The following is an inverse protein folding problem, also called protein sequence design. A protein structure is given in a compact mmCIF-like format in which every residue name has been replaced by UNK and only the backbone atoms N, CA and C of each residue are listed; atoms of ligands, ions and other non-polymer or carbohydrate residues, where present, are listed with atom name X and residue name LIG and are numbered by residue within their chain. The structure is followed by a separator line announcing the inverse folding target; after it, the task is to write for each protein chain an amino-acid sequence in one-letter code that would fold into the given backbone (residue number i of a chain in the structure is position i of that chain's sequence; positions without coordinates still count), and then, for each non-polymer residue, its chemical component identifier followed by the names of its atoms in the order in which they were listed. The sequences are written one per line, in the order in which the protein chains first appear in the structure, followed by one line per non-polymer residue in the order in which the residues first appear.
data_IF_655529367251
#
_entry.id   IF_655529367251
#
_cell.length_a   1.000
_cell.length_b   1.000
_cell.length_c   1.000
_cell.angle_alpha   90.00
_cell.angle_beta   90.00
_cell.angle_gamma   90.00
#
_symmetry.space_group_name_H-M   'P 1'
#
loop_
_entity.id
_entity.type
_entity.pdbx_description
1 polymer ?
#
# COMPACT_ATOMS: atom_id res chain seq x y z
N UNK A 1 -16.88 -9.85 -26.09
CA UNK A 1 -16.26 -8.99 -25.83
C UNK A 1 -17.04 -7.90 -25.43
N UNK A 2 -17.56 -7.99 -24.20
CA UNK A 2 -18.69 -7.02 -23.97
C UNK A 2 -18.51 -5.82 -23.11
N UNK A 3 -18.36 -4.77 -23.93
CA UNK A 3 -18.46 -3.10 -23.52
C UNK A 3 -19.34 -2.98 -22.36
N UNK A 4 -18.42 -2.89 -21.16
CA UNK A 4 -18.98 -2.43 -19.76
C UNK A 4 -19.46 -0.92 -20.27
N UNK A 5 -20.84 -0.89 -20.86
CA UNK A 5 -21.54 0.71 -20.44
C UNK A 5 -21.12 1.28 -19.13
N UNK A 6 -20.61 2.26 -19.06
CA UNK A 6 -20.53 3.00 -18.21
C UNK A 6 -21.94 3.44 -17.22
N UNK A 7 -22.73 2.73 -16.60
CA UNK A 7 -23.79 3.33 -15.34
C UNK A 7 -23.44 4.81 -15.32
N UNK A 8 -24.09 5.62 -15.73
CA UNK A 8 -23.97 6.95 -15.53
C UNK A 8 -24.86 7.41 -14.43
N UNK A 9 -24.21 6.98 -12.93
CA UNK A 9 -24.88 7.45 -11.60
C UNK A 9 -24.75 8.87 -12.14
N UNK A 10 -25.91 9.82 -11.54
CA UNK A 10 -26.22 11.45 -11.87
C UNK A 10 -25.16 12.07 -10.43
N UNK A 11 -24.62 11.57 -10.00
CA UNK A 11 -24.09 12.56 -8.95
C UNK A 11 -22.45 12.32 -9.36
N UNK A 12 -21.91 11.73 -10.17
CA UNK A 12 -20.59 11.28 -10.34
C UNK A 12 -19.90 12.39 -10.83
N UNK A 13 -18.90 13.31 -10.30
CA UNK A 13 -18.35 14.04 -11.18
C UNK A 13 -16.87 13.73 -11.67
N UNK A 14 -16.49 13.86 -12.63
CA UNK A 14 -14.79 13.44 -13.44
C UNK A 14 -14.39 14.59 -12.89
N UNK A 15 -13.09 13.69 -12.17
CA UNK A 15 -12.40 14.80 -11.48
C UNK A 15 -11.28 15.40 -12.74
N UNK A 16 -11.18 16.65 -12.27
CA UNK A 16 -9.55 17.32 -13.21
C UNK A 16 -8.53 16.63 -13.11
N UNK A 17 -7.47 16.21 -13.74
CA UNK A 17 -5.73 16.42 -13.89
C UNK A 17 -5.69 17.05 -12.33
N UNK A 18 -5.68 18.17 -12.12
CA UNK A 18 -5.68 18.71 -10.98
C UNK A 18 -6.17 17.60 -9.59
N UNK A 19 -7.27 17.76 -9.46
CA UNK A 19 -8.11 17.19 -8.72
C UNK A 19 -7.40 15.56 -8.40
N UNK A 20 -7.31 15.00 -9.37
CA UNK A 20 -6.27 13.48 -9.64
C UNK A 20 -4.98 13.87 -8.83
N UNK A 21 -3.90 14.72 -9.23
CA UNK A 21 -2.59 15.11 -8.60
C UNK A 21 -3.03 15.17 -6.91
N UNK A 22 -4.14 16.58 -6.63
CA UNK A 22 -3.94 16.53 -5.00
C UNK A 22 -4.81 15.24 -4.19
N UNK A 23 -5.35 14.75 -4.95
CA UNK A 23 -5.81 13.57 -4.22
C UNK A 23 -5.18 12.29 -4.37
N UNK A 24 -4.16 12.24 -4.99
CA UNK A 24 -3.12 11.19 -4.57
C UNK A 24 -2.18 11.87 -3.92
N UNK A 25 -1.67 13.36 -3.88
CA UNK A 25 -0.98 13.76 -3.33
C UNK A 25 -1.18 13.50 -1.42
N UNK A 26 -2.18 13.96 -1.28
CA UNK A 26 -2.88 13.48 0.25
C UNK A 26 -2.74 12.06 0.44
N UNK A 27 -2.89 11.57 -0.45
CA UNK A 27 -2.80 10.00 -0.50
C UNK A 27 -1.46 9.62 -0.21
N UNK A 28 -0.51 9.88 -1.00
CA UNK A 28 0.92 9.43 -0.45
C UNK A 28 1.74 10.13 0.75
N UNK A 29 1.02 11.04 1.12
CA UNK A 29 1.52 11.87 2.71
C UNK A 29 0.90 11.34 3.36
N UNK A 30 -0.23 10.62 3.43
CA UNK A 30 -1.25 9.99 4.92
C UNK A 30 -1.24 8.25 4.77
N UNK A 31 -0.64 7.89 3.90
CA UNK A 31 -0.21 6.10 3.36
C UNK A 31 0.33 5.33 4.48
N UNK A 32 -0.07 5.91 5.57
CA UNK A 32 0.82 5.65 6.99
C UNK A 32 -0.18 4.68 7.20
N UNK A 33 0.39 2.39 6.84
CA UNK A 33 -0.80 1.73 8.08
C UNK A 33 -1.79 1.32 7.06
N UNK A 34 -1.93 1.21 5.58
CA UNK A 34 -2.77 1.21 5.06
C UNK A 34 -2.99 1.87 3.70
N UNK A 35 -2.51 2.04 3.10
CA UNK A 35 -2.91 2.95 1.86
C UNK A 35 -4.05 2.15 0.56
N UNK A 36 -4.51 1.19 0.65
CA UNK A 36 -5.51 0.50 0.26
C UNK A 36 -6.70 0.96 0.42
N UNK A 37 -6.88 0.69 2.06
CA UNK A 37 -8.38 1.38 2.66
C UNK A 37 -8.65 2.89 2.78
N UNK A 38 -7.33 3.68 2.43
CA UNK A 38 -7.50 5.15 2.28
C UNK A 38 -7.49 5.63 1.01
N UNK A 39 -6.90 3.99 0.16
CA UNK A 39 -7.58 4.99 -1.57
C UNK A 39 -9.05 4.65 -1.50
N UNK A 40 -9.14 3.54 -1.03
CA UNK A 40 -10.91 3.18 -1.26
C UNK A 40 -11.97 4.30 -0.85
N UNK A 41 -10.98 4.77 0.85
CA UNK A 41 -12.35 5.66 0.90
C UNK A 41 -11.88 6.97 0.45
N UNK A 42 -11.00 7.36 -0.21
CA UNK A 42 -10.89 8.62 -1.29
C UNK A 42 -11.94 8.13 -2.16
N UNK A 43 -11.09 7.40 -2.92
CA UNK A 43 -11.81 7.18 -4.41
C UNK A 43 -13.40 6.75 -4.58
N UNK A 44 -13.93 6.01 -3.70
CA UNK A 44 -15.11 5.77 -3.33
C UNK A 44 -15.89 6.47 -2.74
N UNK A 45 -15.78 6.68 -1.30
CA UNK A 45 -16.35 7.52 -0.56
C UNK A 45 -16.25 9.17 -0.48
N UNK A 46 -15.54 9.43 -0.71
CA UNK A 46 -14.69 11.16 -0.64
C UNK A 46 -15.30 11.51 -1.38
N UNK A 47 -14.55 11.38 -2.73
CA UNK A 47 -14.19 12.11 -4.00
C UNK A 47 -15.67 11.47 -4.80
N UNK A 48 -16.11 10.35 -4.46
CA UNK A 48 -16.71 9.76 -5.52
C UNK A 48 -16.43 9.32 -6.89
N UNK A 49 -15.17 9.47 -6.99
CA UNK A 49 -14.63 8.92 -8.43
C UNK A 49 -15.20 7.92 -9.27
N UNK A 50 -15.25 6.57 -8.47
CA UNK A 50 -15.27 5.10 -8.61
C UNK A 50 -16.04 4.48 -7.68
N UNK A 51 -17.04 3.62 -8.41
CA UNK A 51 -18.02 3.05 -7.43
C UNK A 51 -16.88 1.77 -6.77
N UNK A 52 -17.90 0.98 -5.82
CA UNK A 52 -17.01 0.02 -5.05
C UNK A 52 -16.59 -1.18 -5.66
N UNK A 53 -17.75 -1.51 -6.98
CA UNK A 53 -17.23 -2.47 -7.89
C UNK A 53 -16.21 -1.87 -8.76
N UNK A 54 -16.48 -0.76 -9.82
CA UNK A 54 -15.18 -0.15 -10.41
C UNK A 54 -14.34 -0.55 -9.77
N UNK A 55 -13.97 0.06 -8.32
CA UNK A 55 -12.41 0.36 -7.56
C UNK A 55 -12.29 -1.36 -7.42
N UNK A 56 -13.10 -2.39 -7.63
CA UNK A 56 -12.60 -3.95 -7.12
C UNK A 56 -12.00 -4.62 -8.27
N UNK A 57 -12.58 -3.80 -9.37
CA UNK A 57 -12.62 -4.48 -10.63
C UNK A 57 -11.10 -3.82 -11.42
N UNK A 58 -11.02 -2.70 -11.43
CA UNK A 58 -9.69 -1.65 -11.04
C UNK A 58 -8.24 -2.30 -10.07
N UNK A 59 -8.54 -2.83 -8.66
CA UNK A 59 -7.90 -2.96 -7.74
C UNK A 59 -7.63 -4.95 -8.50
N UNK A 60 -8.38 -5.27 -9.10
CA UNK A 60 -7.98 -6.41 -9.54
C UNK A 60 -6.96 -6.88 -10.64
N UNK A 61 -7.35 -5.72 -12.02
CA UNK A 61 -6.33 -5.48 -12.91
C UNK A 61 -4.54 -4.67 -11.94
N UNK A 62 -4.84 -4.47 -10.74
CA UNK A 62 -3.46 -3.49 -10.24
C UNK A 62 -2.21 -4.80 -9.75
N UNK A 63 -3.42 -5.75 -9.34
CA UNK A 63 -2.85 -6.84 -8.69
C UNK A 63 -2.02 -8.09 -9.61
N UNK A 64 -2.63 -8.13 -10.49
CA UNK A 64 -2.20 -9.08 -11.91
C UNK A 64 -0.82 -8.25 -12.42
N UNK A 65 -0.75 -6.67 -12.33
CA UNK A 65 0.54 -6.09 -13.08
C UNK A 65 1.94 -6.26 -12.01
N UNK A 66 2.91 -6.52 -12.18
CA UNK A 66 4.20 -6.67 -11.04
C UNK A 66 4.23 -5.35 -10.72
N UNK A 67 4.54 -5.13 -9.26
CA UNK A 67 4.31 -3.89 -8.87
C UNK A 67 4.05 -3.47 -7.54
N UNK A 68 3.91 -2.21 -7.12
CA UNK A 68 2.86 -1.58 -6.04
C UNK A 68 1.42 -1.40 -6.61
N UNK A 69 0.65 -1.78 -5.88
CA UNK A 69 -0.56 -2.09 -5.95
C UNK A 69 -1.41 -0.20 -6.31
N UNK A 70 -0.87 0.47 -4.75
CA UNK A 70 -1.10 1.69 -5.23
C UNK A 70 -0.42 2.56 -6.29
N UNK A 71 0.32 2.05 -7.01
CA UNK A 71 1.11 2.87 -8.10
C UNK A 71 0.47 2.81 -8.85
N UNK A 72 0.19 1.35 -9.00
CA UNK A 72 -0.67 0.88 -10.21
C UNK A 72 -1.77 1.07 -10.25
N UNK A 73 -2.41 1.67 -9.24
CA UNK A 73 -3.96 1.97 -9.09
C UNK A 73 -4.05 3.32 -9.39
N UNK A 74 -2.74 4.55 -9.02
CA UNK A 74 -3.20 5.41 -9.34
C UNK A 74 -3.37 5.76 -10.84
N UNK A 75 -2.19 5.33 -11.49
CA UNK A 75 -1.84 4.98 -13.49
C UNK A 75 -3.21 4.73 -13.47
N UNK A 76 -4.28 3.36 -13.32
CA UNK A 76 -5.06 3.13 -13.22
C UNK A 76 -6.10 4.06 -13.89
N UNK A 77 -6.43 4.69 -12.52
CA UNK A 77 -7.54 5.57 -12.39
C UNK A 77 -7.18 6.97 -12.84
N UNK A 78 -6.12 7.51 -12.88
CA UNK A 78 -5.60 8.43 -13.85
C UNK A 78 -5.59 8.19 -15.26
N UNK A 79 -5.53 7.45 -15.88
CA UNK A 79 -4.96 6.59 -17.33
C UNK A 79 -6.80 6.79 -17.88
N UNK A 80 -7.98 6.03 -16.99
CA UNK A 80 -9.24 5.84 -17.07
C UNK A 80 -9.95 7.26 -16.95
N UNK A 81 -9.47 8.17 -16.62
CA UNK A 81 -10.39 9.62 -16.52
C UNK A 81 -9.58 10.65 -17.56
N UNK A 82 -8.17 11.09 -17.92
CA UNK A 82 -7.67 11.58 -18.91
C UNK A 82 -6.63 11.05 -19.73
N UNK A 83 -6.42 9.48 -19.60
CA UNK A 83 -5.75 8.51 -20.45
C UNK A 83 -4.37 9.29 -20.07
N UNK A 84 -3.05 9.47 -20.87
CA UNK A 84 -1.91 9.38 -20.64
C UNK A 84 -1.41 10.41 -19.36
N UNK A 85 -2.52 11.63 -19.87
CA UNK A 85 -1.77 12.60 -19.09
C UNK A 85 -2.05 12.52 -17.29
N UNK A 86 -3.57 12.13 -17.15
CA UNK A 86 -4.47 11.85 -16.26
C UNK A 86 -3.59 10.81 -15.49
N UNK A 87 -2.75 9.86 -16.12
CA UNK A 87 -2.06 8.68 -15.42
C UNK A 87 -0.75 9.27 -15.19
N UNK A 88 -0.34 10.59 -15.37
CA UNK A 88 1.29 10.78 -15.47
C UNK A 88 0.59 12.18 -14.02
N UNK A 89 -0.04 12.76 -14.18
CA UNK A 89 -0.79 13.66 -13.19
C UNK A 89 -1.04 12.81 -11.65
N UNK A 90 -2.05 11.75 -11.78
CA UNK A 90 -1.76 11.40 -10.47
C UNK A 90 -0.90 9.97 -9.91
N UNK A 91 0.17 9.83 -10.95
CA UNK A 91 1.23 8.61 -10.40
C UNK A 91 2.32 10.12 -9.88
N UNK A 92 2.49 11.28 -10.61
CA UNK A 92 3.17 12.61 -10.24
C UNK A 92 2.62 13.20 -8.27
N UNK A 93 1.31 13.34 -8.50
CA UNK A 93 0.44 13.49 -6.81
C UNK A 93 1.30 12.15 -5.95
N UNK A 94 1.00 10.90 -6.17
CA UNK A 94 1.02 10.11 -5.18
C UNK A 94 2.98 9.94 -4.81
N UNK A 95 3.51 10.46 -5.93
CA UNK A 95 5.25 9.91 -5.18
C UNK A 95 6.11 11.11 -4.84
N UNK A 96 5.22 12.47 -5.54
CA UNK A 96 6.34 13.74 -5.19
C UNK A 96 6.36 14.07 -4.03
N UNK A 97 5.31 13.85 -2.93
CA UNK A 97 5.75 14.05 -1.89
C UNK A 97 6.22 13.61 -1.10
N UNK A 98 6.43 11.59 -1.10
CA UNK A 98 6.92 11.30 -0.11
C UNK A 98 8.70 11.62 -0.73
N UNK A 99 8.78 11.54 -2.29
CA UNK A 99 10.25 11.85 -2.74
C UNK A 99 10.59 13.20 -2.37
N UNK A 100 9.89 13.96 -2.31
CA UNK A 100 10.60 15.69 -2.23
C UNK A 100 11.09 15.46 -0.04
N UNK A 101 10.23 14.92 0.50
CA UNK A 101 10.79 14.43 1.88
C UNK A 101 12.21 13.86 2.08
N UNK A 102 12.43 12.73 1.15
CA UNK A 102 12.98 11.90 1.31
C UNK A 102 14.68 12.52 1.44
N UNK A 103 14.55 13.06 -0.15
CA UNK A 103 15.19 13.57 -0.53
C UNK A 103 15.94 14.45 0.17
N UNK A 104 14.97 15.55 0.70
CA UNK A 104 15.11 16.85 1.61
C UNK A 104 15.99 16.43 3.39
N UNK A 105 15.29 15.42 3.60
CA UNK A 105 16.25 14.84 4.63
C UNK A 105 17.62 14.45 4.76
N UNK A 106 17.67 13.16 3.34
CA UNK A 106 18.63 12.94 2.56
C UNK A 106 20.31 13.88 2.63
N UNK A 107 19.41 15.24 1.83
CA UNK A 107 20.64 16.48 1.61
C UNK A 107 21.25 17.37 3.29
N UNK A 108 20.00 17.20 4.09
CA UNK A 108 19.88 17.26 5.82
C UNK A 108 21.14 16.44 6.21
N UNK A 109 21.04 15.49 6.46
CA UNK A 109 21.80 14.63 6.44
C UNK A 109 23.18 14.79 6.46
N UNK A 110 23.62 14.40 4.95
CA UNK A 110 24.86 14.68 4.48
C UNK A 110 25.46 16.07 4.89
N UNK A 111 24.54 16.95 5.15
CA UNK A 111 25.25 18.42 5.36
C UNK A 111 25.61 17.96 6.41
N UNK A 112 25.13 17.87 7.68
CA UNK A 112 25.61 18.20 8.97
C UNK A 112 25.79 16.29 9.84
N UNK A 113 25.79 15.73 8.79
CA UNK A 113 26.26 14.15 9.44
C UNK A 113 27.53 13.84 10.88
N UNK A 114 28.27 15.50 10.76
CA UNK A 114 29.20 15.76 11.81
C UNK A 114 28.98 15.94 12.90
N UNK A 115 27.72 16.44 12.72
CA UNK A 115 27.03 17.12 14.45
C UNK A 115 26.25 16.03 15.34
N UNK A 116 26.77 15.76 16.22
CA UNK A 116 25.93 14.57 17.10
C UNK A 116 24.25 14.76 17.18
N UNK A 117 24.06 16.54 17.45
CA UNK A 117 22.45 16.62 17.73
C UNK A 117 21.78 15.76 16.86
N UNK A 118 22.17 15.96 15.24
CA UNK A 118 21.34 15.91 14.06
C UNK A 118 21.44 13.83 14.02
N UNK A 119 22.62 13.11 14.47
CA UNK A 119 22.25 12.05 14.01
C UNK A 119 21.56 11.88 15.45
N UNK A 120 21.95 11.80 16.56
CA UNK A 120 20.60 11.38 18.03
C UNK A 120 19.27 11.78 17.22
N UNK A 121 18.82 12.99 16.31
CA UNK A 121 17.59 13.29 15.90
C UNK A 121 17.21 12.00 14.93
N UNK A 122 18.03 12.04 13.91
CA UNK A 122 17.70 10.71 12.93
C UNK A 122 17.76 9.43 13.69
N UNK A 123 18.16 9.10 14.64
CA UNK A 123 18.61 7.82 15.48
C UNK A 123 17.15 7.87 15.99
N UNK A 124 16.02 9.10 16.92
CA UNK A 124 14.72 9.42 17.16
C UNK A 124 14.13 9.13 15.87
N UNK A 125 13.79 9.57 14.85
CA UNK A 125 13.61 9.16 13.71
C UNK A 125 13.27 7.80 13.37
N UNK A 126 14.10 7.10 13.45
CA UNK A 126 14.60 5.72 12.74
C UNK A 126 13.51 5.01 13.76
N UNK A 127 13.63 5.11 15.21
CA UNK A 127 12.73 4.36 16.15
C UNK A 127 11.57 4.82 16.10
N UNK A 128 10.91 6.25 15.84
CA UNK A 128 9.57 6.47 15.50
C UNK A 128 9.01 5.66 14.50
N UNK A 129 9.82 5.65 13.59
CA UNK A 129 9.55 4.95 12.28
C UNK A 129 9.08 3.05 12.56
N UNK A 130 10.29 2.90 12.95
CA UNK A 130 9.99 1.35 13.23
C UNK A 130 8.87 0.97 14.49
N UNK A 131 8.72 1.61 15.59
CA UNK A 131 7.65 1.70 16.40
C UNK A 131 6.06 2.09 15.52
N UNK A 132 6.22 2.77 14.64
CA UNK A 132 4.75 3.11 13.31
C UNK A 132 4.83 1.50 12.60
N UNK A 133 6.32 1.14 12.28
CA UNK A 133 6.04 -0.45 11.35
C UNK A 133 5.39 -1.57 12.52
N UNK A 134 6.26 -1.62 13.66
CA UNK A 134 5.21 -2.23 14.79
C UNK A 134 3.73 -2.37 14.85
N UNK A 135 3.57 -0.86 15.07
CA UNK A 135 2.29 -0.77 15.38
C UNK A 135 1.39 -1.06 13.99
N UNK A 136 1.48 -1.55 13.18
CA UNK A 136 1.32 -2.15 11.37
C UNK A 136 1.34 -3.15 11.75
N UNK A 137 2.34 -3.87 11.92
CA UNK A 137 2.45 -5.50 12.10
C UNK A 137 1.60 -6.08 13.05
N UNK A 138 1.29 -5.11 14.40
CA UNK A 138 0.61 -5.48 14.80
C UNK A 138 -1.15 -5.00 15.07
N UNK A 139 -1.43 -3.97 14.07
CA UNK A 139 -2.81 -3.87 13.78
C UNK A 139 -3.42 -4.84 12.43
N UNK A 140 -2.39 -5.37 11.40
CA UNK A 140 -2.54 -6.57 10.60
C UNK A 140 -2.59 -7.91 11.33
N UNK A 141 -1.87 -8.06 12.45
CA UNK A 141 -1.91 -9.38 13.21
C UNK A 141 -3.32 -9.68 13.96
N UNK A 142 -4.19 -8.61 14.98
CA UNK A 142 -5.13 -8.39 15.65
C UNK A 142 -6.24 -8.86 15.41
N UNK A 143 -6.58 -9.22 13.36
CA UNK A 143 -7.94 -10.44 13.29
C UNK A 143 -7.06 -11.71 13.65
N UNK A 144 -5.64 -12.25 13.18
CA UNK A 144 -5.41 -13.41 13.80
C UNK A 144 -5.63 -14.17 15.26
N UNK A 145 -5.51 -13.14 16.35
CA UNK A 145 -5.71 -13.62 17.69
C UNK A 145 -6.43 -15.29 17.75
N UNK A 146 -7.62 -15.20 17.45
CA UNK A 146 -8.56 -16.30 17.75
C UNK A 146 -7.91 -17.36 16.86
N UNK A 147 -7.07 -17.67 15.87
CA UNK A 147 -6.67 -18.67 15.18
C UNK A 147 -5.16 -18.89 15.63
N UNK A 148 -5.02 -20.06 16.45
CA UNK A 148 -3.97 -20.60 17.31
C UNK A 148 -3.02 -20.82 16.09
N UNK A 149 -3.60 -22.12 15.05
CA UNK A 149 -2.31 -22.31 13.88
C UNK A 149 -2.07 -21.44 12.98
N UNK A 150 -3.02 -20.38 12.66
CA UNK A 150 -2.20 -19.47 12.12
C UNK A 150 -1.76 -18.60 12.91
N UNK A 151 -1.46 -17.95 13.99
CA UNK A 151 -0.56 -17.52 14.97
C UNK A 151 0.95 -18.69 14.78
N UNK A 152 0.81 -19.56 15.16
CA UNK A 152 2.23 -20.62 15.11
C UNK A 152 2.59 -20.57 13.41
N UNK A 153 1.57 -20.68 12.90
CA UNK A 153 2.30 -20.60 11.32
C UNK A 153 3.09 -19.17 10.93
N UNK A 154 2.35 -18.07 11.57
CA UNK A 154 3.40 -17.10 11.28
C UNK A 154 4.34 -16.49 11.93
N UNK A 155 4.36 -17.19 13.39
CA UNK A 155 5.83 -17.10 14.04
C UNK A 155 7.05 -18.30 13.30
N UNK A 156 6.41 -19.08 12.94
CA UNK A 156 7.28 -20.63 11.76
C UNK A 156 7.82 -19.77 10.57
N UNK A 157 6.68 -18.95 9.67
CA UNK A 157 7.41 -18.23 8.97
C UNK A 157 8.48 -17.07 9.46
N UNK A 158 7.98 -16.48 10.31
CA UNK A 158 9.25 -15.45 11.15
C UNK A 158 10.38 -15.70 11.14
N UNK A 159 10.40 -16.74 12.07
CA UNK A 159 11.85 -17.79 12.11
C UNK A 159 12.28 -18.12 11.25
N UNK A 160 11.92 -19.01 10.04
CA UNK A 160 12.60 -19.54 9.06
C UNK A 160 12.61 -18.36 8.00
N UNK A 161 12.19 -17.06 8.04
CA UNK A 161 13.09 -15.96 7.32
C UNK A 161 13.70 -15.06 7.86
N UNK A 162 13.67 -14.70 9.40
CA UNK A 162 14.59 -14.00 10.39
C UNK A 162 15.92 -14.54 10.47
N UNK A 163 15.70 -15.92 11.05
CA UNK A 163 16.79 -16.61 11.83
C UNK A 163 17.59 -17.24 10.99
N UNK A 164 16.75 -17.95 9.81
CA UNK A 164 17.58 -19.47 8.28
C UNK A 164 17.65 -18.09 7.81
N UNK A 165 17.40 -17.07 7.64
CA UNK A 165 17.72 -16.26 6.25
C UNK A 165 17.46 -17.11 5.25
N UNK A 166 16.39 -17.57 4.86
CA UNK A 166 16.30 -18.89 3.64
C UNK A 166 15.18 -17.45 2.81
N UNK A 167 15.53 -18.07 1.33
CA UNK A 167 14.85 -17.18 0.57
C UNK A 167 13.46 -16.87 0.74
N UNK A 168 12.59 -15.94 0.32
CA UNK A 168 11.60 -15.90 0.39
C UNK A 168 10.76 -16.69 -0.69
N UNK A 169 10.92 -17.27 -1.75
CA UNK A 169 10.32 -18.11 -2.56
C UNK A 169 9.97 -19.35 -1.95
N UNK A 170 11.18 -20.24 -1.66
CA UNK A 170 11.29 -21.75 -1.20
C UNK A 170 10.58 -21.74 0.15
N UNK A 171 10.42 -20.57 0.96
CA UNK A 171 9.46 -20.74 1.97
C UNK A 171 8.08 -20.37 2.12
N UNK A 172 7.46 -19.11 1.23
CA UNK A 172 6.44 -19.38 0.93
C UNK A 172 5.92 -20.46 -0.04
N UNK A 173 6.51 -21.52 -0.78
CA UNK A 173 6.28 -22.14 -1.31
C UNK A 173 6.08 -24.06 -0.13
N UNK A 174 6.75 -23.65 0.61
CA UNK A 174 6.39 -24.90 1.24
C UNK A 174 5.63 -24.24 2.60
N UNK A 175 5.79 -23.20 3.12
CA UNK A 175 4.69 -22.82 4.23
C UNK A 175 3.10 -22.34 4.48
N UNK A 176 3.35 -21.74 2.69
CA UNK A 176 1.62 -22.06 2.39
C UNK A 176 1.00 -22.66 2.31
N UNK A 177 1.23 -24.09 1.24
CA UNK A 177 0.56 -25.03 1.22
C UNK A 177 0.49 -25.73 2.53
N UNK A 178 1.23 -26.00 3.65
CA UNK A 178 1.28 -26.69 4.72
C UNK A 178 0.00 -25.78 5.58
N UNK A 179 0.18 -24.31 5.61
CA UNK A 179 -0.88 -23.67 6.52
C UNK A 179 -2.55 -24.37 5.70
N UNK A 180 -2.21 -23.84 4.09
CA UNK A 180 -4.07 -24.04 3.78
C UNK A 180 -4.19 -26.15 4.36
N UNK A 181 -3.04 -26.82 4.08
CA UNK A 181 -3.78 -28.05 4.51
C UNK A 181 -3.88 -28.47 5.98
N UNK A 182 -3.19 -27.64 6.84
CA UNK A 182 -3.35 -27.90 8.37
C UNK A 182 -5.16 -26.78 8.75
N UNK A 183 -4.86 -25.99 7.91
CA UNK A 183 -6.37 -25.29 8.13
C UNK A 183 -7.92 -25.85 7.88
N UNK A 184 -7.53 -26.56 6.42
CA UNK A 184 -8.56 -27.31 5.75
C UNK A 184 -9.01 -28.62 6.86
N UNK A 185 -7.60 -28.81 7.19
CA UNK A 185 -8.34 -30.46 8.07
C UNK A 185 -8.64 -30.12 9.32
N UNK A 186 -8.52 -28.94 9.80
CA UNK A 186 -9.69 -28.60 10.91
C UNK A 186 -10.58 -28.02 10.91
N UNK A 187 -11.03 -27.70 9.42
CA UNK A 187 -12.75 -26.94 9.23
C UNK A 187 -13.52 -28.44 8.55
N UNK A 188 -13.03 -29.96 8.64
CA UNK A 188 -13.63 -31.23 8.48
C UNK A 188 -13.41 -31.93 9.83
#
# INVERSE_FOLDING_TARGET
MTAITPETDPGRHRPSCGQLFYGFFRLGISAFGGALPLARRMLVEKERWLSGDEFTDLLGLCQFLPGGNIINLSVAVGARFHGPRGAFAALMGLILAPSIIVIMLGTIYQRYEGDPHIQHMFAGLAAAAAGLLISMAVKIARPLRGNWPGIAIALACFAAIAVLRLPLLPSMLVLTPLSIFLTWRRRR
#
